data_IF_134009379463
#
_entry.id   IF_134009379463
#
_cell.length_a   1.000
_cell.length_b   1.000
_cell.length_c   1.000
_cell.angle_alpha   90.00
_cell.angle_beta   90.00
_cell.angle_gamma   90.00
#
_symmetry.space_group_name_H-M   'P 1'
#
loop_
_entity.id
_entity.type
_entity.pdbx_description
1 polymer ?
#
# COMPACT_ATOMS: atom_id res chain seq x y z
N UNK A 1 24.32 -19.39 11.10
CA UNK A 1 23.18 -18.16 10.76
C UNK A 1 22.21 -18.78 10.35
N UNK A 2 21.06 -18.57 11.15
CA UNK A 2 19.70 -18.95 10.31
C UNK A 2 18.94 -18.27 9.77
N UNK A 3 19.20 -18.68 8.41
CA UNK A 3 18.14 -18.08 7.38
C UNK A 3 16.63 -17.68 7.60
N UNK A 4 16.14 -16.62 8.20
CA UNK A 4 14.78 -16.19 8.68
C UNK A 4 14.12 -17.31 7.72
N UNK A 5 12.05 -17.21 8.25
CA UNK A 5 11.61 -18.09 6.87
C UNK A 5 11.68 -16.76 6.11
N UNK A 6 11.72 -17.72 4.74
CA UNK A 6 11.79 -17.18 3.37
C UNK A 6 10.14 -16.22 3.63
N UNK A 7 10.12 -15.18 3.41
CA UNK A 7 8.56 -14.56 3.11
C UNK A 7 8.39 -14.80 2.19
N UNK A 8 7.38 -15.16 1.88
CA UNK A 8 6.34 -15.15 0.39
C UNK A 8 5.96 -13.59 0.01
N UNK A 9 6.66 -13.51 -0.24
CA UNK A 9 5.94 -11.43 -0.67
C UNK A 9 4.64 -11.30 -1.90
N UNK A 10 5.05 -12.38 -2.60
CA UNK A 10 3.63 -12.68 -3.75
C UNK A 10 2.50 -13.13 -3.29
N UNK A 11 2.31 -14.38 -2.32
CA UNK A 11 1.38 -14.69 -1.58
C UNK A 11 0.86 -13.64 -0.89
N UNK A 12 1.68 -13.16 -0.34
CA UNK A 12 1.01 -11.99 1.02
C UNK A 12 0.32 -10.73 0.27
N UNK A 13 1.14 -10.44 -1.00
CA UNK A 13 0.55 -9.56 -2.09
C UNK A 13 -1.17 -9.94 -2.73
N UNK A 14 -0.67 -11.01 -2.99
CA UNK A 14 -2.10 -11.73 -3.39
C UNK A 14 -3.25 -12.12 -2.46
N UNK A 15 -2.91 -11.96 -0.95
CA UNK A 15 -3.67 -12.11 0.07
C UNK A 15 -3.49 -10.68 0.80
N UNK A 16 -2.95 -9.54 0.20
CA UNK A 16 -2.84 -8.12 0.96
C UNK A 16 -4.22 -7.78 1.55
N UNK A 17 -5.61 -7.44 1.19
CA UNK A 17 -7.07 -6.84 1.12
C UNK A 17 -6.85 -7.41 2.64
N UNK A 18 -7.19 -8.57 3.00
CA UNK A 18 -7.17 -9.40 4.42
C UNK A 18 -6.45 -8.48 5.21
N UNK A 19 -5.63 -7.78 5.31
CA UNK A 19 -4.18 -7.48 5.99
C UNK A 19 -5.04 -5.72 5.93
N UNK A 20 -5.35 -5.17 4.58
CA UNK A 20 -6.21 -3.53 4.55
C UNK A 20 -7.65 -3.57 5.63
N UNK A 21 -8.32 -4.95 5.19
CA UNK A 21 -9.67 -4.73 5.56
C UNK A 21 -9.59 -5.35 7.46
N UNK A 22 -8.53 -5.56 7.88
CA UNK A 22 -8.28 -6.13 9.33
C UNK A 22 -7.36 -4.55 10.02
N UNK A 23 -6.91 -3.56 9.28
CA UNK A 23 -6.53 -2.19 9.59
C UNK A 23 -4.85 -2.57 10.04
N UNK A 24 -4.33 -3.99 9.57
CA UNK A 24 -3.12 -4.20 10.27
C UNK A 24 -1.58 -4.25 9.49
N UNK A 25 -2.03 -3.65 7.74
CA UNK A 25 -0.88 -3.67 7.28
C UNK A 25 0.44 -3.25 7.34
N UNK A 26 0.08 -1.89 7.45
CA UNK A 26 1.51 -1.36 8.48
C UNK A 26 1.62 -1.19 9.78
N UNK A 27 0.94 -2.40 10.58
CA UNK A 27 1.75 -2.46 11.81
C UNK A 27 2.22 -4.37 12.00
N UNK A 28 1.87 -4.80 10.96
CA UNK A 28 2.42 -6.29 10.26
C UNK A 28 4.06 -6.35 9.54
N UNK A 29 3.85 -5.29 8.92
CA UNK A 29 5.33 -5.74 7.99
C UNK A 29 5.94 -4.30 8.32
N UNK A 30 7.74 -4.45 8.12
CA UNK A 30 7.98 -3.46 8.25
C UNK A 30 8.14 -2.30 7.19
N UNK A 31 8.98 -1.31 6.60
CA UNK A 31 8.77 -0.56 5.76
C UNK A 31 9.32 -1.24 4.20
N UNK A 32 10.35 -2.09 4.48
CA UNK A 32 11.39 -2.76 3.39
C UNK A 32 10.72 -4.15 3.26
N UNK A 33 9.76 -4.29 3.71
CA UNK A 33 8.53 -5.41 3.30
C UNK A 33 7.42 -5.18 2.90
N UNK A 34 6.98 -3.97 2.69
CA UNK A 34 5.71 -3.28 2.35
C UNK A 34 6.08 -3.52 0.89
N UNK A 35 7.38 -2.86 0.80
CA UNK A 35 8.03 -2.33 -0.49
C UNK A 35 8.14 -3.46 -1.44
N UNK A 36 8.57 -4.32 -0.83
CA UNK A 36 8.02 -5.98 -1.50
C UNK A 36 7.10 -6.36 -2.25
N UNK A 37 6.02 -6.20 -1.46
CA UNK A 37 4.59 -7.21 -0.88
C UNK A 37 3.91 -5.89 -2.03
N UNK A 38 4.49 -4.40 -2.58
CA UNK A 38 3.43 -3.63 -3.23
C UNK A 38 4.23 -3.69 -4.90
N UNK A 39 5.68 -4.54 -4.90
CA UNK A 39 5.68 -5.37 -6.38
C UNK A 39 4.93 -5.95 -7.10
N UNK A 40 4.22 -6.49 -6.18
CA UNK A 40 3.46 -7.81 -6.97
C UNK A 40 2.48 -7.35 -6.51
N UNK A 41 1.63 -6.54 -5.75
CA UNK A 41 0.25 -6.03 -5.03
C UNK A 41 -0.46 -5.43 -6.74
N UNK A 42 -1.76 -5.92 -6.81
CA UNK A 42 -2.33 -5.79 -7.50
C UNK A 42 -4.09 -5.27 -6.78
N UNK A 43 -4.05 -3.71 -6.84
CA UNK A 43 -5.21 -3.39 -5.55
C UNK A 43 -6.09 -3.01 -6.52
N UNK A 44 -7.39 -2.99 -6.18
CA UNK A 44 -8.43 -2.32 -6.35
C UNK A 44 -8.12 -0.88 -6.37
N UNK A 45 -9.04 0.45 -6.76
CA UNK A 45 -8.88 1.62 -6.60
C UNK A 45 -9.27 2.08 -4.95
N UNK A 46 -10.75 1.52 -4.66
CA UNK A 46 -11.10 1.36 -3.24
C UNK A 46 -10.14 0.75 -2.46
N UNK A 47 -9.60 -0.47 -2.25
CA UNK A 47 -8.50 -0.97 -1.47
C UNK A 47 -7.36 -0.33 -1.04
N UNK A 48 -6.60 0.21 -2.06
CA UNK A 48 -5.73 1.61 -2.31
C UNK A 48 -6.28 2.41 -1.62
N UNK A 49 -7.12 2.85 -1.37
CA UNK A 49 -7.34 4.23 -1.11
C UNK A 49 -7.36 4.26 0.75
N UNK A 50 -8.14 2.43 0.90
CA UNK A 50 -8.39 2.32 2.12
C UNK A 50 -7.14 2.33 2.46
N UNK A 51 -5.93 1.52 2.29
CA UNK A 51 -4.69 1.83 2.98
C UNK A 51 -3.68 2.84 2.88
N UNK A 52 -4.09 3.66 1.59
CA UNK A 52 -3.47 5.10 1.71
C UNK A 52 -3.81 6.19 3.52
N UNK A 53 -5.25 5.72 3.69
CA UNK A 53 -6.05 6.30 4.98
C UNK A 53 -5.69 5.10 6.34
N UNK A 54 -5.29 3.93 6.06
CA UNK A 54 -4.55 3.79 7.37
C UNK A 54 -3.20 4.45 7.93
N UNK A 55 -2.46 4.61 6.38
CA UNK A 55 -0.77 5.57 6.60
C UNK A 55 -0.90 6.37 7.95
N UNK A 56 -2.47 7.18 7.69
CA UNK A 56 -1.87 8.52 8.32
C UNK A 56 -1.24 8.71 9.52
N UNK A 57 -1.61 7.11 10.73
CA UNK A 57 -0.70 7.19 11.65
C UNK A 57 0.11 6.28 11.68
N UNK A 58 0.43 5.26 10.75
CA UNK A 58 1.18 4.70 11.51
C UNK A 58 2.63 5.02 10.56
N UNK A 59 2.94 5.36 9.51
CA UNK A 59 3.76 6.40 8.83
C UNK A 59 3.79 7.38 8.01
N UNK A 60 5.23 7.96 8.34
CA UNK A 60 5.85 9.21 7.59
C UNK A 60 5.26 9.36 5.98
N UNK A 61 4.69 10.48 5.48
CA UNK A 61 4.42 10.55 4.07
C UNK A 61 5.16 10.47 3.29
N UNK A 62 6.76 10.54 3.08
CA UNK A 62 7.84 10.55 2.56
C UNK A 62 8.02 8.98 2.22
N UNK A 63 8.48 8.09 3.54
CA UNK A 63 8.28 6.75 3.37
C UNK A 63 7.23 6.30 2.94
N UNK A 64 6.01 6.09 3.42
CA UNK A 64 4.64 6.25 2.42
C UNK A 64 4.94 6.29 1.02
N UNK A 65 5.32 6.86 0.46
CA UNK A 65 5.76 7.13 -0.82
C UNK A 65 6.55 6.67 -1.68
N UNK A 66 7.98 6.28 -0.78
CA UNK A 66 8.72 5.32 -1.04
C UNK A 66 8.65 3.53 -0.82
N UNK A 67 7.33 3.11 -0.16
CA UNK A 67 7.46 1.92 -0.05
C UNK A 67 5.77 1.25 -0.86
N UNK A 68 5.45 2.09 -1.49
CA UNK A 68 3.77 1.91 -1.92
C UNK A 68 3.89 2.47 -3.51
N UNK A 69 4.77 2.96 -4.23
CA UNK A 69 4.46 3.78 -5.10
C UNK A 69 5.03 2.37 -6.58
N UNK A 70 5.44 1.21 -6.30
CA UNK A 70 5.30 0.03 -6.80
C UNK A 70 4.01 -0.50 -7.35
N UNK A 71 3.08 -0.32 -6.60
CA UNK A 71 1.84 -1.06 -6.64
C UNK A 71 1.44 -0.85 -7.35
N UNK A 72 0.68 -1.70 -8.42
CA UNK A 72 -0.31 -1.70 -9.14
C UNK A 72 -1.75 -1.61 -9.10
N UNK A 73 -2.34 -0.55 -9.77
CA UNK A 73 -3.63 0.13 -9.18
C UNK A 73 -4.65 0.16 -10.26
N UNK A 74 -5.68 -0.85 -10.26
CA UNK A 74 -6.64 -1.16 -11.24
C UNK A 74 -8.08 0.01 -11.32
N UNK A 75 -7.73 0.34 -12.13
CA UNK A 75 -8.71 1.84 -12.48
C UNK A 75 -9.64 1.36 -13.40
N UNK A 76 -10.87 1.86 -13.15
CA UNK A 76 -11.59 1.45 -14.02
C UNK A 76 -12.82 3.01 -14.80
N UNK A 77 -12.78 3.68 -14.13
CA UNK A 77 -13.44 4.77 -14.56
C UNK A 77 -12.21 6.27 -14.46
N UNK A 78 -12.59 7.61 -15.23
CA UNK A 78 -12.45 8.83 -14.45
C UNK A 78 -12.70 9.08 -12.79
N UNK A 79 -13.63 8.72 -12.15
CA UNK A 79 -13.95 9.33 -11.42
C UNK A 79 -12.86 8.56 -10.16
N UNK A 80 -12.63 6.98 -10.44
CA UNK A 80 -11.79 6.31 -9.74
C UNK A 80 -10.35 7.45 -9.62
N UNK A 81 -10.01 7.49 -11.02
CA UNK A 81 -8.76 7.98 -11.27
C UNK A 81 -8.59 9.43 -10.33
N UNK A 82 -9.49 10.26 -10.12
CA UNK A 82 -9.59 11.30 -9.89
C UNK A 82 -9.59 11.25 -8.18
N UNK A 83 -10.18 10.21 -7.82
CA UNK A 83 -10.40 9.88 -6.20
C UNK A 83 -9.25 9.46 -5.72
N UNK A 84 -8.14 8.72 -6.62
CA UNK A 84 -7.20 7.86 -5.99
C UNK A 84 -6.15 8.87 -6.21
N UNK A 85 -6.42 10.15 -7.52
CA UNK A 85 -4.83 10.72 -7.26
C UNK A 85 -5.06 11.96 -6.18
N UNK A 86 -6.17 12.69 -5.95
CA UNK A 86 -6.97 13.27 -4.72
C UNK A 86 -6.47 12.58 -3.49
N UNK A 87 -6.50 11.80 -3.49
CA UNK A 87 -6.17 10.33 -2.31
C UNK A 87 -4.69 10.63 -2.19
N UNK A 88 -3.76 9.83 -2.97
CA UNK A 88 -2.28 10.40 -2.83
C UNK A 88 -1.75 11.64 -2.60
N UNK A 89 -2.56 12.57 -2.79
CA UNK A 89 -1.69 13.74 -2.76
C UNK A 89 -1.91 14.53 -1.36
N UNK A 90 -3.44 14.05 -0.48
CA UNK A 90 -3.61 14.03 0.37
C UNK A 90 -2.59 12.92 1.22
N UNK A 91 -2.61 12.10 1.05
CA UNK A 91 -2.06 11.03 2.22
C UNK A 91 -0.77 11.23 2.44
N UNK A 92 0.20 11.46 1.03
CA UNK A 92 1.75 11.88 0.47
C UNK A 92 2.05 13.04 1.27
N UNK A 93 0.65 14.06 1.48
CA UNK A 93 1.28 16.12 1.43
C UNK A 93 1.94 16.58 0.33
N UNK A 94 1.86 16.23 -0.59
CA UNK A 94 1.80 16.47 -2.32
C UNK A 94 1.47 17.56 -2.58
N UNK A 95 2.67 18.83 -2.26
CA UNK A 95 2.39 20.34 -2.06
C UNK A 95 2.44 20.56 -3.72
N UNK A 96 1.40 21.14 -4.83
CA UNK A 96 1.85 21.57 -5.89
C UNK A 96 1.48 23.47 -5.89
#
# INVERSE_FOLDING_TARGET
MSEGPIQDFEFIATHIKDYIDDYKFFNVFEIDDIRQIMKYANLKSEDFISLLEQSRSAIKANDLYTCIRNAKVSILNYNEAISTLKSIQKYMKLNV
#
